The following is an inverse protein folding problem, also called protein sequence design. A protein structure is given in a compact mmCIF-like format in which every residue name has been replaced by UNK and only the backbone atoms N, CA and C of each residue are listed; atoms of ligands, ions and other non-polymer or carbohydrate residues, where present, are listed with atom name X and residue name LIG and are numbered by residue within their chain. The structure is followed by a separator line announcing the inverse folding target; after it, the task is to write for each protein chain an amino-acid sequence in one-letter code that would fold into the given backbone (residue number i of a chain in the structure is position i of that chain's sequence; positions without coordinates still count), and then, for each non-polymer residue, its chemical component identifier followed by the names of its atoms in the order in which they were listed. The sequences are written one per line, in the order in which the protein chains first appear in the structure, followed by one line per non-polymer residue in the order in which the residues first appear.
data_IF_350518208299
#
_entry.id   IF_350518208299
#
_cell.length_a   1.000
_cell.length_b   1.000
_cell.length_c   1.000
_cell.angle_alpha   90.00
_cell.angle_beta   90.00
_cell.angle_gamma   90.00
#
_symmetry.space_group_name_H-M   'P 1'
#
loop_
_entity.id
_entity.type
_entity.pdbx_description
1 polymer ?
#
# COMPACT_ATOMS: atom_id res chain seq x y z
N UNK A 1 -36.64 0.16 41.28
CA UNK A 1 -37.77 -0.69 40.90
C UNK A 1 -37.66 -1.04 39.09
N UNK A 2 -37.80 -1.59 38.73
CA UNK A 2 -38.33 -2.98 38.88
C UNK A 2 -38.22 -3.63 37.89
N UNK A 3 -37.63 -5.39 38.30
CA UNK A 3 -37.46 -6.33 37.56
C UNK A 3 -38.48 -6.60 36.99
N UNK A 4 -38.42 -7.50 35.91
CA UNK A 4 -39.45 -8.65 35.29
C UNK A 4 -38.41 -9.55 34.83
N UNK A 5 -38.40 -10.53 35.19
CA UNK A 5 -37.42 -12.29 34.35
C UNK A 5 -39.44 -12.89 34.02
N UNK A 6 -39.44 -13.53 33.09
CA UNK A 6 -39.93 -15.13 32.69
C UNK A 6 -39.24 -15.48 31.83
N UNK A 7 -39.27 -16.91 31.23
CA UNK A 7 -38.81 -17.73 31.40
C UNK A 7 -39.70 -18.99 30.73
N UNK A 8 -38.47 -20.33 30.10
CA UNK A 8 -38.52 -21.62 30.24
C UNK A 8 -39.84 -21.79 29.27
N UNK A 9 -39.62 -22.98 28.51
CA UNK A 9 -39.79 -24.53 28.01
C UNK A 9 -39.96 -24.95 27.00
N UNK A 10 -38.44 -25.86 26.20
CA UNK A 10 -38.63 -27.47 26.81
C UNK A 10 -39.90 -27.78 26.77
N UNK A 11 -39.49 -29.02 25.08
CA UNK A 11 -39.99 -30.21 24.92
C UNK A 11 -40.14 -30.65 23.48
N UNK A 12 -39.36 -31.74 22.72
CA UNK A 12 -39.35 -32.74 23.02
C UNK A 12 -39.93 -34.35 22.27
N UNK A 13 -39.49 -34.73 21.68
CA UNK A 13 -39.95 -36.05 21.33
C UNK A 13 -39.14 -36.39 20.19
N UNK A 14 -38.75 -38.12 20.28
CA UNK A 14 -38.16 -38.95 19.89
C UNK A 14 -39.22 -40.17 18.74
N UNK A 15 -38.99 -40.36 17.96
CA UNK A 15 -39.44 -41.65 17.17
C UNK A 15 -38.51 -42.44 16.54
N UNK A 16 -38.45 -43.32 16.98
CA UNK A 16 -37.72 -44.17 16.15
C UNK A 16 -38.54 -45.15 15.14
N UNK A 17 -38.24 -45.94 14.24
CA UNK A 17 -37.91 -47.38 13.89
C UNK A 17 -37.69 -47.60 12.25
N UNK A 18 -36.97 -48.45 11.97
CA UNK A 18 -36.41 -49.62 12.10
C UNK A 18 -36.74 -50.49 10.74
N UNK A 19 -35.87 -51.41 10.29
CA UNK A 19 -35.68 -52.36 9.50
C UNK A 19 -35.36 -52.36 8.23
N UNK A 20 -35.12 -53.11 7.15
CA UNK A 20 -34.53 -54.27 7.38
C UNK A 20 -34.58 -54.88 6.27
N UNK A 21 -32.95 -55.88 5.93
CA UNK A 21 -32.59 -56.82 5.35
C UNK A 21 -32.36 -56.95 4.19
N UNK A 22 -31.16 -57.45 3.66
CA UNK A 22 -30.42 -58.60 2.75
C UNK A 22 -31.14 -58.89 1.33
N UNK A 23 -30.51 -59.00 0.10
CA UNK A 23 -29.42 -60.32 0.00
C UNK A 23 -28.30 -60.57 -1.10
N UNK A 24 -28.17 -61.36 -1.17
CA UNK A 24 -26.66 -61.86 -2.08
C UNK A 24 -26.98 -61.98 -3.60
N UNK A 25 -26.20 -61.75 -4.27
CA UNK A 25 -25.87 -61.97 -5.77
C UNK A 25 -24.71 -62.13 -6.35
N UNK A 26 -23.79 -63.19 -6.27
CA UNK A 26 -22.66 -63.43 -7.02
C UNK A 26 -22.92 -63.55 -8.46
N UNK A 27 -21.79 -62.39 -9.38
CA UNK A 27 -21.71 -63.18 -10.54
C UNK A 27 -20.42 -62.18 -11.58
N UNK A 28 -19.23 -63.07 -11.81
CA UNK A 28 -17.99 -62.82 -12.29
C UNK A 28 -18.65 -63.17 -13.55
N UNK A 29 -17.64 -62.20 -14.64
CA UNK A 29 -16.93 -62.69 -15.54
C UNK A 29 -16.53 -61.54 -16.34
N UNK A 30 -15.62 -61.65 -17.29
CA UNK A 30 -14.14 -60.42 -17.54
C UNK A 30 -14.80 -60.43 -18.94
N UNK A 31 -13.67 -59.49 -19.52
CA UNK A 31 -13.03 -58.56 -20.33
C UNK A 31 -13.47 -57.90 -21.58
N UNK A 32 -13.25 -56.71 -21.86
CA UNK A 32 -12.30 -56.64 -22.62
C UNK A 32 -12.20 -55.07 -23.04
N UNK A 33 -10.88 -54.27 -23.24
CA UNK A 33 -10.76 -52.94 -23.25
C UNK A 33 -11.55 -52.22 -24.95
N UNK A 34 -11.11 -51.22 -24.36
CA UNK A 34 -11.30 -49.81 -25.48
C UNK A 34 -11.30 -48.45 -25.14
N UNK A 35 -9.56 -47.91 -25.30
CA UNK A 35 -9.31 -47.48 -25.22
C UNK A 35 -10.06 -46.12 -25.67
N UNK A 36 -10.71 -45.36 -25.00
CA UNK A 36 -11.47 -43.86 -25.55
C UNK A 36 -10.44 -42.89 -24.48
N UNK A 37 -10.03 -42.09 -25.24
CA UNK A 37 -9.04 -40.75 -25.06
C UNK A 37 -10.90 -39.82 -24.91
N UNK A 38 -11.38 -39.54 -23.59
CA UNK A 38 -12.56 -38.99 -23.15
C UNK A 38 -10.92 -38.10 -22.79
N UNK A 39 -10.97 -36.58 -23.03
CA UNK A 39 -11.01 -35.40 -22.57
C UNK A 39 -11.89 -35.38 -21.74
N UNK A 40 -11.40 -35.35 -20.19
CA UNK A 40 -12.14 -35.05 -18.85
C UNK A 40 -11.99 -33.29 -18.81
N UNK A 41 -13.32 -32.98 -19.00
CA UNK A 41 -13.19 -31.11 -19.10
C UNK A 41 -13.74 -31.94 -17.41
N UNK A 42 -12.61 -31.72 -16.69
CA UNK A 42 -13.27 -31.09 -15.08
C UNK A 42 -13.41 -30.02 -14.63
N UNK A 43 -14.81 -29.86 -14.34
CA UNK A 43 -15.83 -28.93 -13.93
C UNK A 43 -14.89 -29.09 -12.58
N UNK A 44 -14.04 -27.90 -12.45
CA UNK A 44 -13.13 -27.73 -11.52
C UNK A 44 -13.95 -27.03 -10.13
N UNK A 45 -14.82 -27.42 -9.32
CA UNK A 45 -15.84 -27.13 -8.83
C UNK A 45 -15.20 -27.26 -7.43
N UNK A 46 -14.64 -26.30 -6.79
CA UNK A 46 -13.39 -26.37 -5.41
C UNK A 46 -14.78 -25.75 -4.42
N UNK A 47 -14.77 -26.28 -3.63
CA UNK A 47 -16.07 -25.44 -2.27
C UNK A 47 -15.41 -24.60 -1.60
N UNK A 48 -14.02 -23.91 -1.67
CA UNK A 48 -13.41 -23.40 -1.51
C UNK A 48 -13.54 -21.54 -1.18
N UNK A 49 -13.50 -21.07 -0.44
CA UNK A 49 -14.11 -19.80 -1.01
C UNK A 49 -12.19 -19.06 0.17
N UNK A 50 -11.50 -18.73 -0.08
CA UNK A 50 -10.49 -17.82 0.14
C UNK A 50 -10.75 -16.37 0.64
N UNK A 51 -10.99 -16.44 1.84
CA UNK A 51 -10.31 -14.70 2.69
C UNK A 51 -9.64 -13.54 2.17
N UNK A 52 -10.32 -12.63 1.36
CA UNK A 52 -8.68 -11.48 1.07
C UNK A 52 -8.95 -10.27 2.15
N UNK A 53 -7.98 -9.84 2.38
CA UNK A 53 -7.48 -8.45 2.98
C UNK A 53 -7.10 -7.59 2.26
N UNK A 54 -7.61 -6.37 2.16
CA UNK A 54 -6.92 -4.78 1.54
C UNK A 54 -7.26 -4.28 2.23
N UNK A 55 -7.07 -2.82 1.62
CA UNK A 55 -7.45 -1.25 2.66
C UNK A 55 -7.36 -0.17 1.58
N UNK A 56 -8.14 -0.68 0.48
CA UNK A 56 -8.17 0.52 -0.40
C UNK A 56 -9.58 0.19 -1.26
N UNK A 57 -10.88 1.15 -1.19
CA UNK A 57 -11.90 0.76 -1.24
C UNK A 57 -11.99 1.18 -2.43
N UNK A 58 -10.92 1.72 -3.65
CA UNK A 58 -10.62 2.22 -4.67
C UNK A 58 -9.95 1.60 -5.77
N UNK A 59 -9.42 0.91 -5.22
CA UNK A 59 -8.81 -0.37 -5.79
C UNK A 59 -9.59 -1.89 -6.23
N UNK A 60 -10.59 -2.42 -5.22
CA UNK A 60 -11.42 -3.04 -4.33
C UNK A 60 -12.09 -3.66 -6.12
N UNK A 61 -12.76 -2.51 -7.00
CA UNK A 61 -13.52 -3.40 -8.06
C UNK A 61 -12.69 -3.56 -9.09
N UNK A 62 -11.75 -3.29 -9.49
CA UNK A 62 -10.76 -3.64 -10.53
C UNK A 62 -10.31 -4.94 -9.78
N UNK A 63 -9.76 -5.09 -8.54
CA UNK A 63 -9.64 -6.44 -7.71
C UNK A 63 -10.49 -7.75 -7.76
N UNK A 64 -11.71 -7.07 -7.65
CA UNK A 64 -12.65 -7.99 -8.16
C UNK A 64 -12.71 -8.51 -9.39
N UNK A 65 -12.78 -7.70 -10.26
CA UNK A 65 -12.79 -8.33 -11.72
C UNK A 65 -11.94 -9.25 -12.02
N UNK A 66 -10.48 -9.07 -11.75
CA UNK A 66 -9.24 -10.14 -11.47
C UNK A 66 -9.48 -11.32 -10.97
N UNK A 67 -10.10 -11.06 -9.70
CA UNK A 67 -10.61 -12.17 -8.61
C UNK A 67 -11.61 -12.83 -9.27
N UNK A 68 -12.53 -12.53 -10.13
CA UNK A 68 -13.97 -13.31 -11.08
C UNK A 68 -13.16 -13.67 -11.83
N UNK A 69 -11.93 -13.32 -12.69
CA UNK A 69 -11.34 -14.41 -13.90
C UNK A 69 -10.76 -15.57 -13.29
N UNK A 70 -9.66 -15.38 -12.07
CA UNK A 70 -9.42 -16.60 -11.41
C UNK A 70 -10.08 -17.57 -10.67
N UNK A 71 -11.54 -17.13 -10.42
CA UNK A 71 -12.84 -17.62 -10.12
C UNK A 71 -13.00 -18.66 -11.22
N UNK A 72 -13.57 -18.47 -12.53
CA UNK A 72 -13.92 -18.82 -13.22
C UNK A 72 -12.65 -19.67 -14.03
N UNK A 73 -11.60 -19.43 -13.69
CA UNK A 73 -10.42 -20.56 -14.24
C UNK A 73 -10.02 -21.67 -13.39
N UNK A 74 -9.94 -21.67 -11.91
CA UNK A 74 -9.58 -22.32 -10.71
C UNK A 74 -10.75 -23.07 -10.22
N UNK A 75 -12.09 -22.66 -10.12
CA UNK A 75 -13.20 -22.65 -9.46
C UNK A 75 -13.05 -22.33 -7.73
N UNK A 76 -12.11 -22.00 -7.10
CA UNK A 76 -11.55 -21.23 -6.52
C UNK A 76 -12.10 -20.03 -6.24
N UNK A 77 -12.93 -19.79 -4.95
CA UNK A 77 -13.78 -18.22 -4.64
C UNK A 77 -12.83 -17.52 -4.14
N UNK A 78 -13.08 -16.02 -4.43
CA UNK A 78 -12.50 -15.01 -3.02
C UNK A 78 -13.45 -14.11 -2.59
N UNK A 79 -13.29 -13.74 -1.29
CA UNK A 79 -14.08 -13.34 -0.70
C UNK A 79 -13.21 -11.85 -0.77
N UNK A 80 -13.17 -10.06 -0.92
CA UNK A 80 -12.74 -9.19 -0.33
C UNK A 80 -13.30 -9.06 0.59
N UNK A 81 -12.37 -8.69 1.84
CA UNK A 81 -12.76 -7.02 2.90
C UNK A 81 -11.66 -6.22 2.74
N UNK A 82 -12.30 -4.95 2.81
CA UNK A 82 -11.76 -3.73 3.32
C UNK A 82 -11.81 -3.40 4.52
N UNK A 83 -10.78 -3.07 4.57
CA UNK A 83 -10.28 -2.33 6.46
C UNK A 83 -9.40 -1.20 5.92
N UNK A 84 -9.81 -0.07 6.16
CA UNK A 84 -9.01 0.88 6.07
C UNK A 84 -7.62 0.81 6.56
N UNK A 85 -6.64 1.88 5.79
CA UNK A 85 -5.24 2.08 6.28
C UNK A 85 -5.60 2.02 7.65
N UNK A 86 -5.83 3.10 8.19
CA UNK A 86 -6.08 3.83 9.32
C UNK A 86 -6.22 2.35 10.63
N UNK A 87 -6.79 1.73 10.05
CA UNK A 87 -7.42 0.45 10.99
C UNK A 87 -6.72 -0.91 10.66
N UNK A 88 -6.17 -1.30 9.49
CA UNK A 88 -5.87 -2.78 9.05
C UNK A 88 -4.63 -2.80 9.79
N UNK A 89 -3.67 -2.49 10.21
CA UNK A 89 -3.05 -2.86 11.61
C UNK A 89 -3.08 -4.01 12.91
N UNK A 90 -3.80 -2.72 13.13
CA UNK A 90 -4.70 -2.48 14.45
C UNK A 90 -5.82 -4.30 14.10
N UNK A 91 -6.70 -4.29 12.69
CA UNK A 91 -7.29 -5.58 12.79
C UNK A 91 -6.79 -6.51 12.67
N UNK A 92 -5.56 -6.53 11.60
CA UNK A 92 -4.29 -7.86 10.89
C UNK A 92 -3.59 -7.96 12.59
N UNK A 93 -3.17 -7.31 13.72
CA UNK A 93 -3.08 -8.12 14.98
C UNK A 93 -4.05 -8.53 15.36
N UNK A 94 -4.80 -8.04 15.60
CA UNK A 94 -5.60 -8.84 16.40
C UNK A 94 -6.12 -10.05 16.01
N UNK A 95 -6.83 -10.13 14.82
CA UNK A 95 -6.62 -11.45 14.14
C UNK A 95 -5.55 -12.49 13.99
N UNK A 96 -3.84 -11.82 13.98
CA UNK A 96 -2.98 -12.84 14.11
C UNK A 96 -2.77 -13.59 15.76
N UNK A 97 -3.61 -12.66 16.77
CA UNK A 97 -3.16 -13.21 17.91
C UNK A 97 -4.31 -13.90 17.87
N UNK A 98 -5.72 -13.80 17.59
CA UNK A 98 -6.80 -14.75 17.44
C UNK A 98 -6.89 -16.11 16.62
N UNK A 99 -5.62 -16.34 15.63
CA UNK A 99 -5.23 -17.14 14.76
C UNK A 99 -6.10 -17.27 13.77
N UNK A 100 -6.86 -16.11 13.32
CA UNK A 100 -7.84 -15.86 12.19
C UNK A 100 -7.29 -14.80 11.08
N UNK A 101 -6.18 -14.72 10.80
CA UNK A 101 -5.92 -13.88 9.73
C UNK A 101 -6.65 -14.07 8.84
N UNK A 102 -6.81 -13.71 8.13
CA UNK A 102 -7.41 -13.62 6.15
C UNK A 102 -6.23 -14.90 5.38
N UNK A 103 -7.05 -15.26 4.81
CA UNK A 103 -6.04 -16.48 3.73
C UNK A 103 -5.02 -16.04 3.06
N UNK A 104 -5.33 -14.81 2.53
CA UNK A 104 -4.40 -13.92 1.55
C UNK A 104 -4.86 -12.63 1.95
N UNK A 105 -3.40 -11.68 1.92
CA UNK A 105 -3.95 -10.21 1.95
C UNK A 105 -2.84 -9.42 1.93
N UNK A 106 -2.71 -8.06 1.31
CA UNK A 106 -1.52 -7.15 1.45
C UNK A 106 -0.52 -6.91 2.77
N UNK A 107 0.87 -7.25 2.54
CA UNK A 107 1.87 -6.55 2.69
C UNK A 107 2.58 -5.65 2.61
N UNK A 108 2.69 -4.78 3.48
CA UNK A 108 3.72 -3.43 3.37
C UNK A 108 4.96 -3.74 3.80
N UNK A 109 5.64 -3.07 3.35
CA UNK A 109 7.01 -3.17 3.70
C UNK A 109 7.77 -2.82 5.51
N UNK A 110 6.85 -1.92 5.75
CA UNK A 110 6.79 -1.27 7.25
C UNK A 110 6.20 -2.05 8.01
N UNK A 111 5.29 -3.51 7.92
CA UNK A 111 5.03 -4.47 8.82
C UNK A 111 5.90 -5.86 8.35
N UNK A 112 6.37 -5.98 6.83
CA UNK A 112 6.94 -7.14 6.22
C UNK A 112 7.84 -8.16 7.05
N UNK A 113 8.84 -7.04 7.86
CA UNK A 113 10.18 -7.87 8.41
C UNK A 113 9.43 -8.63 10.30
N UNK A 114 8.33 -7.55 10.75
CA UNK A 114 8.27 -8.43 11.87
C UNK A 114 7.11 -9.68 11.56
N UNK A 115 6.08 -9.62 10.47
CA UNK A 115 5.66 -10.37 10.28
C UNK A 115 5.91 -11.78 9.74
N UNK A 116 7.30 -11.69 9.07
CA UNK A 116 8.06 -12.78 8.46
C UNK A 116 8.78 -13.03 10.01
N UNK A 117 9.56 -12.48 10.77
CA UNK A 117 10.59 -12.94 11.72
C UNK A 117 9.52 -13.32 12.72
N UNK A 118 8.11 -12.83 13.18
CA UNK A 118 7.47 -14.26 14.33
C UNK A 118 6.71 -15.36 13.50
N UNK A 119 6.89 -15.97 12.17
CA UNK A 119 6.24 -16.72 11.53
C UNK A 119 4.57 -16.64 10.97
N UNK A 120 4.42 -15.17 11.02
CA UNK A 120 3.00 -15.10 10.77
C UNK A 120 2.63 -15.18 9.25
N UNK A 121 3.72 -15.31 8.38
CA UNK A 121 3.44 -15.16 6.66
C UNK A 121 3.84 -16.89 6.74
N UNK A 122 2.89 -17.02 5.40
CA UNK A 122 3.70 -18.51 5.07
C UNK A 122 4.50 -18.38 3.95
N UNK A 123 5.58 -19.11 3.98
CA UNK A 123 6.63 -19.54 3.81
C UNK A 123 6.20 -19.48 2.17
N UNK A 124 6.65 -19.35 1.12
CA UNK A 124 6.15 -19.16 -0.05
C UNK A 124 7.65 -20.25 -1.20
N UNK A 125 8.79 -20.10 -0.46
CA UNK A 125 9.86 -20.61 -1.02
C UNK A 125 9.94 -21.85 -2.11
N UNK A 126 9.46 -22.64 -1.69
CA UNK A 126 9.67 -23.70 -2.63
C UNK A 126 8.28 -23.37 -3.68
N UNK A 127 7.27 -22.84 -3.37
CA UNK A 127 5.93 -22.44 -3.92
C UNK A 127 6.75 -21.96 -5.64
N UNK A 128 7.21 -20.85 -4.88
CA UNK A 128 8.22 -19.67 -6.08
C UNK A 128 8.66 -20.56 -6.79
N UNK A 129 9.62 -21.65 -6.25
CA UNK A 129 10.84 -22.17 -7.17
C UNK A 129 9.78 -23.27 -8.07
N UNK A 130 9.17 -23.94 -7.41
CA UNK A 130 8.37 -24.64 -8.60
C UNK A 130 7.41 -24.18 -9.18
N UNK A 131 6.69 -22.99 -9.40
CA UNK A 131 6.22 -22.96 -10.12
C UNK A 131 6.85 -22.11 -11.49
N UNK A 132 5.80 -21.94 -12.38
CA UNK A 132 6.05 -22.17 -14.02
C UNK A 132 5.86 -20.52 -14.44
N UNK A 133 4.84 -20.14 -13.73
CA UNK A 133 4.22 -18.64 -13.65
C UNK A 133 5.10 -17.84 -12.47
N UNK A 134 5.87 -17.41 -11.78
CA UNK A 134 6.44 -16.56 -11.27
C UNK A 134 7.97 -16.56 -11.34
N UNK A 135 8.53 -15.61 -11.97
CA UNK A 135 9.77 -15.89 -11.91
C UNK A 135 10.30 -14.81 -11.34
N UNK A 136 11.31 -14.24 -10.33
CA UNK A 136 11.51 -13.26 -9.36
C UNK A 136 12.21 -12.29 -10.81
N UNK A 137 13.11 -12.62 -11.89
CA UNK A 137 13.59 -11.55 -12.52
C UNK A 137 12.35 -10.66 -13.63
N UNK A 138 11.46 -11.30 -13.15
CA UNK A 138 10.28 -10.41 -13.97
C UNK A 138 9.75 -9.49 -12.71
N UNK A 139 10.11 -8.97 -11.68
CA UNK A 139 9.70 -8.04 -10.98
C UNK A 139 11.42 -7.81 -10.31
N UNK A 140 11.09 -6.02 -10.07
CA UNK A 140 12.11 -5.15 -9.52
C UNK A 140 12.98 -6.49 -8.10
N UNK A 141 14.23 -6.39 -8.12
CA UNK A 141 14.37 -6.96 -7.21
C UNK A 141 14.69 -6.48 -6.14
N UNK A 142 14.36 -5.30 -5.64
CA UNK A 142 14.74 -4.20 -4.48
C UNK A 142 12.98 -4.79 -3.60
N UNK A 143 12.17 -4.33 -4.56
CA UNK A 143 10.71 -4.93 -4.47
C UNK A 143 10.82 -6.39 -3.22
N UNK A 144 11.09 -7.17 -4.57
CA UNK A 144 11.05 -8.29 -4.21
C UNK A 144 11.74 -8.95 -2.96
N UNK A 145 13.13 -8.43 -2.63
CA UNK A 145 13.93 -8.15 -1.64
C UNK A 145 12.96 -7.75 -0.10
N UNK A 146 11.70 -6.52 -0.08
CA UNK A 146 11.32 -6.46 1.06
C UNK A 146 10.24 -7.61 1.44
N UNK A 147 10.32 -8.71 1.12
CA UNK A 147 9.32 -9.73 1.47
C UNK A 147 10.45 -11.17 1.16
N UNK A 148 11.18 -10.79 1.74
CA UNK A 148 12.38 -11.93 1.97
C UNK A 148 12.77 -11.68 3.17
N UNK A 149 13.02 -12.99 4.14
CA UNK A 149 13.67 -12.90 5.33
C UNK A 149 14.36 -14.14 5.75
N UNK A 150 15.70 -14.42 5.68
CA UNK A 150 16.47 -15.55 6.21
C UNK A 150 16.40 -16.31 5.15
N UNK A 151 16.64 -15.98 3.72
CA UNK A 151 17.05 -16.77 2.47
C UNK A 151 15.25 -17.11 2.33
N UNK A 152 14.60 -16.93 3.04
CA UNK A 152 12.83 -17.25 2.06
C UNK A 152 12.09 -16.20 2.13
N UNK A 153 11.16 -16.64 0.82
CA UNK A 153 10.44 -16.06 0.41
C UNK A 153 9.11 -15.84 1.28
N UNK A 154 8.28 -14.51 1.23
CA UNK A 154 7.08 -14.74 2.04
C UNK A 154 5.62 -13.88 1.03
N UNK A 155 6.60 -13.23 0.21
CA UNK A 155 4.89 -12.32 -0.72
C UNK A 155 5.50 -12.45 -2.40
N UNK A 156 4.42 -12.83 -3.17
CA UNK A 156 4.78 -11.71 -4.26
C UNK A 156 4.22 -10.21 -4.72
N UNK A 157 5.37 -9.59 -5.09
CA UNK A 157 5.13 -8.04 -5.58
C UNK A 157 3.69 -7.74 -6.17
N UNK A 158 3.03 -7.07 -5.67
CA UNK A 158 1.65 -7.10 -6.66
C UNK A 158 1.91 -5.21 -7.38
N UNK A 159 2.78 -4.50 -7.06
CA UNK A 159 2.91 -3.47 -7.70
C UNK A 159 3.99 -2.39 -7.32
N UNK A 160 4.43 -1.84 -8.25
CA UNK A 160 5.49 -0.65 -7.55
C UNK A 160 4.45 0.56 -7.43
N UNK A 161 5.33 1.94 -6.74
CA UNK A 161 4.73 2.93 -6.72
C UNK A 161 5.72 3.84 -7.02
N UNK A 162 5.81 5.42 -6.89
CA UNK A 162 6.58 6.64 -7.23
C UNK A 162 5.67 7.39 -6.72
N UNK A 163 5.77 8.85 -6.38
CA UNK A 163 5.65 10.23 -6.26
C UNK A 163 5.97 11.00 -7.30
N UNK A 164 4.78 11.96 -7.20
CA UNK A 164 4.40 13.20 -7.89
C UNK A 164 3.81 14.35 -7.35
N UNK A 165 4.15 15.48 -8.05
CA UNK A 165 3.52 16.41 -7.20
C UNK A 165 2.04 16.88 -8.42
N UNK A 166 1.16 16.77 -7.23
CA UNK A 166 -0.54 17.23 -8.16
C UNK A 166 -0.39 18.85 -7.62
N UNK A 167 -1.29 19.06 -8.96
CA UNK A 167 -1.62 20.36 -8.93
C UNK A 167 -3.42 21.24 -9.43
N UNK A 168 -3.92 22.20 -9.00
CA UNK A 168 -4.98 22.39 -9.18
C UNK A 168 -4.93 23.42 -10.16
N UNK A 169 -5.22 23.26 -11.72
CA UNK A 169 -5.24 23.80 -13.06
C UNK A 169 -5.84 24.94 -12.27
N UNK A 170 -7.21 25.16 -11.96
CA UNK A 170 -8.23 25.94 -11.98
C UNK A 170 -7.58 27.17 -10.67
N UNK A 171 -7.10 26.65 -10.15
CA UNK A 171 -6.19 27.73 -8.77
C UNK A 171 -5.41 28.53 -9.56
N UNK A 172 -4.35 27.79 -10.33
CA UNK A 172 -3.23 28.48 -10.77
C UNK A 172 -3.94 29.24 -12.24
N UNK A 173 -4.95 28.96 -12.87
CA UNK A 173 -5.22 29.96 -13.97
C UNK A 173 -5.73 31.14 -13.04
N UNK A 174 -6.41 31.01 -12.20
CA UNK A 174 -7.09 32.48 -11.57
C UNK A 174 -6.26 32.84 -10.85
N UNK A 175 -4.94 32.64 -10.72
CA UNK A 175 -3.67 33.46 -9.92
C UNK A 175 -3.31 33.79 -10.90
N UNK A 176 -3.25 33.67 -12.46
CA UNK A 176 -2.53 34.11 -13.59
C UNK A 176 -0.91 33.23 -13.18
N UNK A 177 -0.85 31.80 -12.75
CA UNK A 177 0.42 31.10 -12.48
C UNK A 177 0.48 30.51 -13.80
N UNK A 178 2.09 30.37 -14.00
CA UNK A 178 2.11 28.76 -15.10
C UNK A 178 1.48 27.81 -14.62
N UNK A 179 2.17 26.41 -14.87
CA UNK A 179 1.27 25.45 -14.19
C UNK A 179 3.11 24.47 -14.32
N UNK A 180 3.07 23.99 -12.81
CA UNK A 180 4.46 23.32 -12.38
C UNK A 180 4.79 22.55 -13.95
N UNK A 181 6.18 22.17 -13.93
CA UNK A 181 6.94 21.32 -14.84
C UNK A 181 8.25 20.82 -14.37
N UNK A 182 8.16 19.77 -14.92
CA UNK A 182 9.96 18.45 -14.42
C UNK A 182 10.93 19.77 -14.16
N UNK A 183 10.90 20.94 -14.39
CA UNK A 183 12.25 21.57 -13.89
C UNK A 183 12.29 22.79 -12.03
N UNK A 184 10.89 22.38 -12.11
CA UNK A 184 10.48 23.25 -10.85
C UNK A 184 11.49 22.54 -9.65
N UNK A 185 11.78 23.45 -8.90
CA UNK A 185 12.38 23.08 -7.71
C UNK A 185 11.38 23.08 -5.98
N UNK A 186 11.80 22.71 -5.39
CA UNK A 186 10.97 23.13 -4.05
C UNK A 186 11.00 24.56 -3.54
N UNK A 187 12.22 25.57 -4.11
CA UNK A 187 11.67 26.87 -3.87
C UNK A 187 10.93 27.39 -4.94
N UNK A 188 10.60 26.76 -6.33
CA UNK A 188 9.76 27.18 -7.12
C UNK A 188 8.41 26.95 -6.69
N UNK A 189 8.03 25.45 -5.97
CA UNK A 189 6.75 25.16 -5.35
C UNK A 189 6.39 26.56 -4.31
N UNK A 190 7.41 26.42 -3.13
CA UNK A 190 7.28 27.05 -2.12
C UNK A 190 6.89 28.59 -2.64
N UNK A 191 7.27 29.45 -3.42
CA UNK A 191 7.23 30.87 -4.36
C UNK A 191 6.09 30.73 -4.76
N UNK A 192 5.35 29.46 -6.01
CA UNK A 192 3.54 29.60 -6.65
C UNK A 192 2.88 28.94 -5.35
N UNK A 193 3.22 28.71 -3.92
CA UNK A 193 2.14 28.39 -2.63
C UNK A 193 1.94 29.75 -1.84
N UNK A 194 3.30 30.55 -1.84
CA UNK A 194 2.76 31.80 -1.28
C UNK A 194 1.65 32.65 -2.07
N UNK A 195 1.91 32.58 -3.77
CA UNK A 195 0.86 33.05 -4.64
C UNK A 195 -0.48 32.93 -4.80
N UNK A 196 -0.42 31.03 -4.13
CA UNK A 196 -1.62 30.63 -4.43
C UNK A 196 -2.58 30.38 -2.74
N UNK A 197 -1.93 30.63 -1.86
CA UNK A 197 -2.27 30.67 -0.70
C UNK A 197 -3.60 32.13 -0.61
N UNK A 198 -4.71 31.97 0.12
CA UNK A 198 -5.86 33.10 0.02
C UNK A 198 -5.87 33.46 2.19
N UNK A 199 -5.63 34.78 2.16
CA UNK A 199 -5.21 35.63 3.69
C UNK A 199 -6.22 35.09 4.32
N UNK A 200 -7.55 34.96 3.78
CA UNK A 200 -8.11 34.35 4.37
C UNK A 200 -9.00 32.96 5.39
N UNK A 201 -7.86 31.84 4.41
CA UNK A 201 -7.51 30.82 4.93
C UNK A 201 -8.87 29.77 3.90
N UNK A 202 -9.39 30.25 2.97
CA UNK A 202 -9.87 29.62 2.24
C UNK A 202 -9.33 28.63 1.71
N UNK A 203 -8.44 28.75 1.06
CA UNK A 203 -7.54 28.13 -0.33
C UNK A 203 -5.92 28.27 0.56
N UNK A 204 -5.20 27.46 0.49
CA UNK A 204 -3.77 27.30 0.90
C UNK A 204 -3.29 26.88 -0.28
N UNK A 205 -1.67 26.98 -0.51
CA UNK A 205 -0.95 26.42 -1.15
C UNK A 205 -0.90 25.28 -1.62
N UNK A 206 -0.27 24.56 -0.22
CA UNK A 206 0.29 23.32 -0.41
C UNK A 206 0.18 22.40 1.39
N UNK A 207 -0.12 21.23 0.65
CA UNK A 207 -0.72 20.23 1.50
C UNK A 207 0.40 19.27 1.77
N UNK A 208 1.18 19.09 3.43
CA UNK A 208 2.09 18.12 3.90
C UNK A 208 1.49 18.00 5.41
N UNK A 209 1.20 16.79 5.27
CA UNK A 209 0.77 15.74 6.86
C UNK A 209 1.78 15.80 7.68
N UNK A 210 1.80 15.89 9.29
CA UNK A 210 3.18 15.61 9.74
C UNK A 210 3.19 13.70 9.64
N UNK A 211 2.17 12.83 9.41
CA UNK A 211 2.72 11.61 8.72
C UNK A 211 3.25 11.30 7.31
N UNK A 212 2.79 12.18 6.89
CA UNK A 212 3.34 11.94 5.14
C UNK A 212 4.65 12.03 5.10
N UNK A 213 5.43 10.84 5.67
CA UNK A 213 6.98 10.76 5.05
C UNK A 213 7.08 10.20 3.27
N UNK A 214 6.39 9.18 3.18
CA UNK A 214 7.17 8.58 1.86
C UNK A 214 6.98 9.48 0.57
N UNK A 215 5.01 9.81 0.72
CA UNK A 215 4.78 11.01 -0.39
C UNK A 215 5.68 12.45 -0.01
N UNK A 216 5.96 12.73 0.96
CA UNK A 216 6.61 13.69 1.64
C UNK A 216 7.94 14.14 1.59
N UNK A 217 7.94 14.66 2.95
CA UNK A 217 9.43 14.77 3.23
C UNK A 217 10.20 14.10 3.37
N UNK A 218 10.23 12.60 2.85
CA UNK A 218 11.35 11.72 2.70
C UNK A 218 11.97 12.22 1.34
N UNK A 219 11.28 12.41 0.06
CA UNK A 219 11.77 13.32 -1.00
C UNK A 219 12.57 14.18 -0.94
N UNK A 220 12.30 15.04 0.23
CA UNK A 220 13.25 16.47 0.45
C UNK A 220 14.28 16.18 0.67
N UNK A 221 14.47 15.50 1.95
CA UNK A 221 15.80 14.70 2.48
C UNK A 221 16.55 13.74 1.65
N UNK A 222 16.24 13.41 0.97
CA UNK A 222 16.75 12.55 -0.06
C UNK A 222 17.54 13.89 -1.53
N UNK A 223 16.30 14.00 -1.96
CA UNK A 223 16.91 15.52 -2.96
C UNK A 223 18.10 16.47 -2.67
N UNK A 224 18.28 17.08 -1.13
CA UNK A 224 19.30 17.26 -0.31
C UNK A 224 20.48 16.20 -0.18
N UNK A 225 20.13 15.21 -0.40
CA UNK A 225 21.24 14.11 -0.05
C UNK A 225 21.88 14.22 1.49
N UNK A 226 20.40 14.40 1.99
CA UNK A 226 20.14 13.66 3.58
C UNK A 226 20.31 11.80 3.28
N UNK A 227 19.92 11.67 4.44
CA UNK A 227 19.15 10.11 4.27
C UNK A 227 17.95 9.94 5.98
N UNK A 228 17.42 9.08 5.66
CA UNK A 228 16.61 8.20 6.85
C UNK A 228 17.30 7.80 7.70
N UNK A 229 17.44 6.54 6.83
CA UNK A 229 18.23 5.54 7.58
C UNK A 229 19.74 4.92 6.59
N UNK A 230 20.25 4.42 7.59
CA UNK A 230 21.73 4.25 7.04
C UNK A 230 21.43 2.89 6.00
N UNK A 231 22.54 2.55 5.44
CA UNK A 231 21.99 0.83 4.20
C UNK A 231 22.11 -0.30 5.10
N UNK A 232 23.12 -0.02 6.55
CA UNK A 232 22.98 -1.45 7.80
C UNK A 232 22.00 -1.33 8.57
N UNK A 233 21.01 -0.54 8.14
CA UNK A 233 19.92 -0.38 9.38
C UNK A 233 20.03 0.32 10.62
N UNK A 234 20.86 0.45 11.16
CA UNK A 234 22.18 0.90 12.38
C UNK A 234 22.09 2.32 13.00
N UNK A 235 21.49 3.44 12.02
CA UNK A 235 21.79 4.37 12.37
C UNK A 235 20.42 5.56 11.79
N UNK A 236 19.70 6.16 12.42
CA UNK A 236 18.93 7.48 11.85
C UNK A 236 19.52 8.64 10.94
N UNK A 237 19.57 9.60 10.14
CA UNK A 237 20.04 9.97 9.40
C UNK A 237 19.01 11.44 9.79
N UNK A 238 18.57 11.63 10.44
CA UNK A 238 17.46 12.94 10.69
C UNK A 238 18.51 14.20 11.27
N UNK A 239 19.14 13.52 12.16
CA UNK A 239 20.12 14.62 12.81
C UNK A 239 21.29 14.91 11.85
N UNK A 240 21.59 14.27 10.50
CA UNK A 240 22.22 14.78 9.41
C UNK A 240 21.99 16.38 8.90
N UNK A 241 23.19 17.23 8.96
CA UNK A 241 22.80 18.75 8.62
C UNK A 241 21.94 18.95 7.13
N UNK A 242 22.18 17.86 6.17
CA UNK A 242 21.21 17.38 5.26
C UNK A 242 19.97 17.44 4.83
N UNK A 243 19.18 16.53 6.38
CA UNK A 243 18.12 16.09 6.24
C UNK A 243 17.75 17.16 7.25
N UNK A 244 18.52 17.95 8.04
CA UNK A 244 18.06 19.28 8.64
C UNK A 244 17.17 20.29 7.57
N UNK A 245 18.55 20.32 6.73
CA UNK A 245 17.87 21.36 6.18
C UNK A 245 16.86 21.64 4.86
N UNK A 246 16.93 20.26 4.61
CA UNK A 246 15.71 19.75 4.42
C UNK A 246 14.06 20.07 4.67
N UNK A 247 14.48 19.50 5.80
CA UNK A 247 13.02 19.54 6.70
C UNK A 247 12.84 20.90 7.22
N UNK A 248 13.77 21.76 6.86
CA UNK A 248 13.45 23.35 7.33
C UNK A 248 12.31 24.12 6.38
N UNK A 249 12.47 23.61 5.04
CA UNK A 249 12.12 24.03 3.92
C UNK A 249 10.59 23.73 4.42
N UNK A 250 9.96 22.35 5.18
CA UNK A 250 8.54 22.04 5.65
C UNK A 250 8.29 23.55 6.87
N UNK A 251 9.09 23.49 7.75
CA UNK A 251 9.20 24.76 8.56
C UNK A 251 8.60 26.30 8.50
N UNK A 252 9.03 26.39 6.82
CA UNK A 252 9.20 27.74 6.85
C UNK A 252 7.48 27.39 6.35
N UNK A 253 7.60 26.68 5.16
CA UNK A 253 5.43 26.10 4.85
C UNK A 253 4.32 26.70 6.28
N UNK A 254 4.70 25.86 7.29
CA UNK A 254 4.05 26.51 8.66
C UNK A 254 4.19 27.93 9.05
N UNK A 255 5.64 28.19 9.30
CA UNK A 255 6.10 29.26 9.78
C UNK A 255 4.85 30.58 8.76
N UNK A 256 4.97 30.20 7.35
CA UNK A 256 4.32 31.13 6.71
C UNK A 256 2.60 30.55 6.13
N UNK A 257 1.96 30.52 6.87
CA UNK A 257 1.16 29.56 6.84
C UNK A 257 0.57 28.96 5.42
N UNK A 258 1.66 28.59 4.53
CA UNK A 258 1.19 27.59 3.68
C UNK A 258 0.64 26.47 3.03
N UNK A 259 0.59 25.91 3.93
CA UNK A 259 -0.17 24.64 4.34
C UNK A 259 -1.13 24.84 6.01
N UNK A 260 -2.29 23.91 5.45
CA UNK A 260 -3.36 23.49 6.39
C UNK A 260 -2.39 23.34 7.90
N UNK A 261 -3.39 24.06 8.87
CA UNK A 261 -2.88 23.56 10.60
C UNK A 261 -3.03 21.89 11.00
N UNK A 262 -2.26 21.81 11.87
CA UNK A 262 -2.30 20.56 12.07
C UNK A 262 -4.25 19.89 12.55
N UNK A 263 -4.76 20.83 13.46
CA UNK A 263 -6.27 20.94 13.29
C UNK A 263 -6.85 20.18 11.86
N UNK A 264 -6.97 21.77 11.11
CA UNK A 264 -7.16 21.00 9.78
C UNK A 264 -7.22 19.89 9.29
N UNK A 265 -5.96 19.61 9.06
CA UNK A 265 -5.44 18.52 8.93
C UNK A 265 -5.80 16.97 9.73
N UNK A 266 -5.98 17.18 10.63
CA UNK A 266 -6.27 15.85 12.04
C UNK A 266 -7.98 15.83 11.89
N UNK A 267 -8.47 16.63 10.86
CA UNK A 267 -10.56 16.24 10.46
C UNK A 267 -10.01 15.73 8.74
N UNK A 268 -8.94 16.03 7.91
CA UNK A 268 -9.51 15.67 6.92
C UNK A 268 -7.90 15.27 6.52
N UNK A 269 -8.22 14.42 5.27
CA UNK A 269 -6.69 14.07 4.52
C UNK A 269 -6.33 14.71 3.85
N UNK A 270 -5.08 15.06 2.91
CA UNK A 270 -4.71 15.87 1.68
C UNK A 270 -5.09 15.54 1.02
N UNK A 271 -6.07 14.63 0.65
CA UNK A 271 -6.48 14.41 -0.71
C UNK A 271 -7.89 14.88 -0.94
N UNK A 272 -8.73 14.83 0.50
CA UNK A 272 -9.74 15.71 0.65
C UNK A 272 -9.81 17.09 0.51
N UNK A 273 -8.44 17.57 0.98
CA UNK A 273 -8.60 18.95 0.91
C UNK A 273 -8.69 19.34 -0.35
N UNK A 274 -7.42 18.79 -1.19
CA UNK A 274 -7.59 18.92 -2.71
C UNK A 274 -8.44 18.80 -3.58
N UNK A 275 -9.00 17.39 -3.56
CA UNK A 275 -10.36 16.76 -4.11
C UNK A 275 -11.50 18.05 -4.04
N UNK A 276 -11.49 18.46 -3.05
CA UNK A 276 -12.48 20.06 -2.78
C UNK A 276 -12.24 21.01 -3.12
N UNK A 277 -11.01 21.04 -3.42
CA UNK A 277 -10.55 22.79 -4.11
C UNK A 277 -10.08 23.68 -2.51
N UNK A 278 -9.63 22.97 -1.60
CA UNK A 278 -9.21 24.21 -0.69
C UNK A 278 -7.43 24.06 -0.37
N UNK A 279 -6.96 23.24 -1.51
CA UNK A 279 -5.57 23.12 -1.19
C UNK A 279 -5.06 22.98 -3.02
N UNK A 280 -4.32 23.89 -3.37
CA UNK A 280 -3.32 24.30 -4.66
C UNK A 280 -2.49 23.20 -5.56
N UNK A 281 -1.68 22.06 -4.68
CA UNK A 281 -0.71 21.25 -4.87
C UNK A 281 -0.82 20.08 -3.31
N UNK A 282 -0.62 18.94 -3.71
CA UNK A 282 -0.11 18.05 -3.27
C UNK A 282 0.89 16.94 -3.87
N UNK A 283 2.19 16.70 -2.77
CA UNK A 283 2.57 15.44 -3.30
C UNK A 283 2.02 14.49 -3.13
N UNK A 284 1.39 13.43 -3.68
CA UNK A 284 0.84 11.85 -3.79
C UNK A 284 1.33 10.69 -4.70
N UNK A 285 1.57 9.33 -4.10
CA UNK A 285 1.73 8.67 -4.52
C UNK A 285 0.61 8.21 -5.68
N UNK A 286 1.20 6.86 -6.45
CA UNK A 286 0.94 6.80 -7.67
C UNK A 286 -0.40 5.73 -7.57
N UNK A 287 -0.56 5.41 -6.34
CA UNK A 287 -1.85 4.36 -5.55
C UNK A 287 -3.02 4.98 -5.40
N UNK A 288 -2.91 6.34 -5.47
CA UNK A 288 -4.08 7.28 -5.36
C UNK A 288 -4.88 8.20 -6.65
N UNK A 289 -3.99 7.18 -7.68
CA UNK A 289 -5.13 7.75 -9.24
C UNK A 289 -6.84 6.80 -9.32
N UNK A 290 -7.18 5.70 -8.54
CA UNK A 290 -7.83 5.25 -8.77
C UNK A 290 -9.33 6.27 -8.14
N UNK A 291 -8.49 6.77 -7.06
CA UNK A 291 -9.41 7.66 -6.54
C UNK A 291 -9.38 9.26 -6.92
N UNK A 292 -8.79 10.15 -7.70
CA UNK A 292 -8.87 10.55 -8.85
C UNK A 292 -9.59 10.20 -9.77
N UNK A 293 -9.26 9.52 -10.35
CA UNK A 293 -10.20 8.72 -11.39
C UNK A 293 -12.07 9.11 -11.21
N UNK A 294 -12.45 8.86 -9.84
CA UNK A 294 -13.57 8.59 -9.49
C UNK A 294 -14.08 10.23 -9.41
N UNK A 295 -13.24 11.18 -8.56
CA UNK A 295 -13.33 12.48 -8.33
C UNK A 295 -13.65 13.45 -9.34
N UNK A 296 -14.69 13.70 -9.44
CA UNK A 296 -15.25 15.21 -10.83
C UNK A 296 -14.47 16.17 -10.55
N UNK A 297 -14.19 16.75 -9.48
CA UNK A 297 -13.70 18.33 -9.52
C UNK A 297 -12.18 17.98 -9.95
N UNK A 298 -11.11 16.22 -9.47
CA UNK A 298 -9.40 15.99 -10.09
C UNK A 298 -10.11 15.75 -11.14
N UNK A 299 -10.91 15.31 -11.84
CA UNK A 299 -10.88 15.33 -13.49
C UNK A 299 -11.04 16.22 -14.09
N UNK A 300 -11.36 17.49 -13.94
CA UNK A 300 -11.99 18.26 -14.09
C UNK A 300 -10.71 19.58 -14.31
N UNK A 301 -10.25 19.63 -12.90
CA UNK A 301 -9.30 20.56 -12.58
C UNK A 301 -7.96 20.45 -12.53
N UNK A 302 -7.64 19.16 -12.08
CA UNK A 302 -6.13 17.89 -11.56
C UNK A 302 -5.19 17.67 -12.93
N UNK A 303 -4.34 17.82 -12.52
CA UNK A 303 -3.03 17.30 -13.22
C UNK A 303 -1.91 16.99 -12.39
N UNK A 304 -0.71 16.43 -13.00
CA UNK A 304 0.32 16.07 -12.41
C UNK A 304 1.54 16.19 -12.80
N UNK A 305 2.44 16.44 -12.09
CA UNK A 305 3.92 16.45 -12.57
C UNK A 305 4.95 15.87 -11.42
N UNK A 306 6.16 15.93 -11.79
CA UNK A 306 7.02 15.11 -11.59
C UNK A 306 7.74 15.88 -10.30
N UNK A 307 8.53 15.08 -9.30
CA UNK A 307 8.52 15.97 -8.00
C UNK A 307 9.11 17.13 -7.99
N UNK A 308 9.41 18.11 -7.19
CA UNK A 308 10.12 19.20 -7.47
C UNK A 308 11.67 18.64 -7.47
N UNK A 309 12.50 19.10 -7.63
CA UNK A 309 14.14 19.10 -7.86
C UNK A 309 14.77 19.85 -6.31
N UNK A 310 15.70 19.31 -6.15
CA UNK A 310 16.01 20.24 -4.97
C UNK A 310 17.59 21.50 -5.68
N UNK A 311 17.24 22.61 -5.33
CA UNK A 311 17.71 23.69 -6.20
C UNK A 311 19.74 23.49 -6.00
N UNK A 312 19.92 22.88 -4.80
CA UNK A 312 21.48 22.97 -3.94
C UNK A 312 22.19 21.62 -4.90
N UNK A 313 21.49 20.74 -5.35
CA UNK A 313 21.95 19.57 -5.78
C UNK A 313 21.53 19.20 -6.87
N UNK A 314 19.91 19.67 -7.33
CA UNK A 314 19.86 19.50 -8.88
C UNK A 314 19.27 18.11 -8.82
N UNK A 315 18.98 17.07 -7.15
CA UNK A 315 18.44 16.19 -7.81
C UNK A 315 16.72 16.15 -7.42
N UNK A 316 16.43 15.22 -7.58
CA UNK A 316 14.94 14.74 -7.60
C UNK A 316 15.04 12.98 -7.62
N UNK A 317 14.60 12.83 -6.62
CA UNK A 317 14.30 11.43 -6.41
C UNK A 317 12.85 11.09 -5.42
N UNK A 318 12.27 10.23 -5.94
CA UNK A 318 11.30 9.70 -5.74
C UNK A 318 11.37 8.27 -4.30
N UNK A 319 10.81 8.50 -3.01
CA UNK A 319 10.70 7.35 -2.47
C UNK A 319 9.91 6.51 -3.61
N UNK A 320 10.04 5.23 -3.28
CA UNK A 320 9.71 3.97 -3.96
C UNK A 320 9.56 2.84 -2.96
N UNK A 321 8.02 2.15 -3.22
CA UNK A 321 7.91 1.25 -2.59
C UNK A 321 7.35 0.16 -3.59
N UNK A 322 6.40 -1.07 -3.06
CA UNK A 322 5.42 -1.76 -3.83
C UNK A 322 5.08 -3.01 -2.51
N UNK A 323 3.65 -3.06 -2.34
CA UNK A 323 2.90 -3.98 -1.66
C UNK A 323 3.41 -5.73 -2.29
N UNK A 324 3.09 -6.22 -1.21
CA UNK A 324 3.17 -8.22 -2.06
C UNK A 324 1.96 -8.55 -1.69
N UNK A 325 1.76 -9.20 -1.95
CA UNK A 325 0.51 -10.68 -1.96
C UNK A 325 1.27 -11.70 -0.90
N UNK A 326 0.68 -11.45 0.52
CA UNK A 326 1.02 -12.47 1.26
C UNK A 326 -0.17 -13.46 2.14
N UNK A 327 0.79 -14.77 2.69
CA UNK A 327 -0.78 -15.65 2.67
C UNK A 327 -0.45 -15.85 4.43
N UNK A 328 -1.06 -16.18 5.07
CA UNK A 328 -1.28 -16.67 6.59
C UNK A 328 -0.54 -17.83 6.88
N UNK A 329 0.11 -17.77 7.48
CA UNK A 329 1.27 -19.52 7.92
C UNK A 329 0.27 -20.42 8.40
N UNK A 330 -0.90 -20.08 9.37
CA UNK A 330 -1.99 -20.96 9.68
C UNK A 330 -3.36 -20.96 8.98
N UNK A 331 -3.01 -20.56 8.14
CA UNK A 331 -4.09 -21.18 6.42
C UNK A 331 -4.64 -22.33 6.41
N UNK A 332 -5.87 -22.48 6.16
CA UNK A 332 -5.92 -24.05 6.41
C UNK A 332 -6.14 -24.74 4.53
N UNK A 333 -5.97 -23.34 3.87
CA UNK A 333 -6.42 -23.27 2.12
C UNK A 333 -5.14 -22.98 1.69
N UNK A 334 -3.51 -23.92 1.87
CA UNK A 334 -2.44 -23.38 1.85
C UNK A 334 -1.74 -23.12 -0.13
N UNK A 335 -2.45 -24.28 -0.28
CA UNK A 335 -2.19 -24.70 -1.71
C UNK A 335 -3.64 -23.69 -2.83
N UNK A 336 -4.50 -22.99 -2.05
CA UNK A 336 -5.04 -23.08 -2.78
C UNK A 336 -5.11 -20.72 -2.56
N UNK A 337 -4.44 -20.65 -1.48
CA UNK A 337 -3.92 -19.49 -1.15
C UNK A 337 -2.84 -19.11 -1.99
N UNK A 338 -1.40 -19.62 -2.62
CA UNK A 338 -0.58 -19.73 -3.32
C UNK A 338 -1.19 -19.59 -4.66
N UNK A 339 -2.32 -20.41 -5.49
CA UNK A 339 -2.98 -20.11 -6.37
C UNK A 339 -3.43 -18.99 -6.87
N UNK A 340 -3.94 -18.44 -5.43
CA UNK A 340 -4.32 -16.94 -6.06
C UNK A 340 -3.53 -16.10 -5.80
N UNK A 341 -2.25 -15.93 -5.00
CA UNK A 341 -1.26 -15.39 -5.11
C UNK A 341 -0.35 -15.46 -6.71
N UNK A 342 0.14 -16.67 -6.94
CA UNK A 342 0.51 -17.01 -8.28
C UNK A 342 -0.34 -16.01 -9.69
N UNK A 343 -1.75 -16.47 -9.41
CA UNK A 343 -2.36 -15.65 -10.55
C UNK A 343 -2.06 -14.60 -10.53
N UNK A 344 -2.19 -13.72 -9.13
CA UNK A 344 -2.32 -12.17 -8.87
C UNK A 344 -0.95 -11.82 -9.45
N UNK A 345 0.26 -12.37 -9.22
CA UNK A 345 1.56 -12.19 -9.62
C UNK A 345 1.60 -12.48 -10.89
N UNK A 346 0.80 -13.25 -11.79
CA UNK A 346 1.32 -13.52 -13.06
C UNK A 346 1.46 -12.39 -14.52
N UNK A 347 1.66 -12.46 -15.28
CA UNK A 347 1.87 -11.64 -16.41
C UNK A 347 0.35 -11.10 -16.76
N UNK A 348 -0.06 -12.29 -16.91
CA UNK A 348 -1.87 -11.96 -17.40
C UNK A 348 -2.81 -10.55 -16.41
N UNK A 349 -2.76 -11.11 -15.35
CA UNK A 349 -3.26 -10.22 -14.00
C UNK A 349 -2.34 -9.32 -13.68
N UNK A 350 -1.07 -9.03 -13.53
CA UNK A 350 -0.56 -7.79 -13.20
C UNK A 350 -1.14 -7.05 -14.97
N UNK A 351 -0.93 -7.54 -15.89
CA UNK A 351 -1.03 -6.87 -17.08
C UNK A 351 -2.54 -5.68 -17.40
N UNK A 352 -3.35 -7.28 -16.68
CA UNK A 352 -5.21 -6.50 -16.57
C UNK A 352 -4.97 -5.78 -15.33
N UNK A 353 -4.56 -5.38 -14.14
CA UNK A 353 -4.48 -4.34 -13.14
C UNK A 353 -3.51 -3.13 -13.51
N UNK A 354 -2.92 -2.92 -14.36
CA UNK A 354 -2.12 -1.64 -15.29
C UNK A 354 -3.40 -1.33 -16.07
N UNK A 355 -3.67 -1.93 -17.20
CA UNK A 355 -4.51 -1.50 -18.23
C UNK A 355 -6.44 -1.20 -17.30
N UNK A 356 -6.63 -1.58 -16.17
CA UNK A 356 -7.97 -1.07 -15.66
C UNK A 356 -7.32 -0.14 -14.62
N UNK A 357 -6.32 0.37 -14.49
CA UNK A 357 -5.39 1.72 -13.91
C UNK A 357 -5.73 1.72 -12.42
N UNK A 358 -5.47 0.44 -12.02
CA UNK A 358 -5.63 -0.13 -10.90
C UNK A 358 -4.18 0.57 -9.85
N UNK A 359 -2.90 0.21 -10.02
CA UNK A 359 -1.89 0.36 -9.50
C UNK A 359 -0.44 0.09 -10.89
N UNK A 360 -0.05 1.10 -10.85
CA UNK A 360 1.73 0.44 -11.30
C UNK A 360 1.65 -0.86 -11.22
N UNK A 361 1.72 -2.08 -12.29
CA UNK A 361 1.90 -3.19 -11.72
C UNK A 361 3.35 -3.29 -11.27
N UNK A 362 4.25 -4.81 -10.55
CA UNK A 362 5.39 -4.91 -10.02
C UNK A 362 5.88 -5.73 -11.50
N UNK A 363 5.33 -6.34 -12.26
CA UNK A 363 5.40 -7.12 -13.41
C UNK A 363 5.98 -5.96 -14.25
N UNK A 364 7.32 -6.38 -14.46
CA UNK A 364 8.33 -5.44 -15.73
C UNK A 364 7.71 -5.53 -17.17
N UNK A 365 7.59 -4.37 -17.57
CA UNK A 365 7.10 -4.12 -18.67
C UNK A 365 5.36 -3.82 -19.14
N UNK A 366 4.80 -3.82 -17.73
CA UNK A 366 3.52 -3.69 -17.53
C UNK A 366 2.95 -2.04 -17.35
N UNK A 367 4.06 -1.03 -16.72
CA UNK A 367 3.78 0.43 -16.61
C UNK A 367 3.11 1.15 -17.52
N UNK A 368 3.11 0.53 -18.71
CA UNK A 368 3.15 2.06 -20.06
C UNK A 368 1.71 1.87 -20.32
N UNK A 369 0.73 1.08 -19.88
CA UNK A 369 -1.01 0.59 -20.29
C UNK A 369 -1.25 1.37 -18.88
N UNK A 370 -0.42 1.38 -17.59
CA UNK A 370 -1.22 2.64 -16.47
C UNK A 370 -0.81 3.92 -16.79
N UNK A 371 0.16 3.78 -17.18
CA UNK A 371 0.45 5.56 -17.73
C UNK A 371 -0.58 5.87 -18.90
N UNK A 372 -1.69 5.05 -19.45
CA UNK A 372 -2.76 5.47 -20.47
C UNK A 372 -3.96 5.29 -19.54
N UNK A 373 -4.23 5.15 -18.70
CA UNK A 373 -5.32 4.63 -17.53
C UNK A 373 -6.26 5.34 -17.42
N UNK A 374 -6.25 6.56 -17.21
CA UNK A 374 -6.41 8.14 -16.79
C UNK A 374 -5.76 9.41 -17.93
N UNK A 375 -6.91 10.58 -17.63
CA UNK A 375 -6.66 11.61 -18.27
C UNK A 375 -5.78 12.56 -17.73
N UNK A 376 -5.31 12.30 -16.86
CA UNK A 376 -3.97 13.20 -16.41
C UNK A 376 -2.68 12.48 -16.78
N UNK A 377 -1.29 13.37 -16.59
CA UNK A 377 -0.03 12.91 -16.88
C UNK A 377 1.09 11.92 -16.04
N UNK A 378 -0.01 11.10 -16.13
CA UNK A 378 0.88 9.27 -15.62
C UNK A 378 2.03 9.44 -15.72
N UNK A 379 2.72 9.70 -16.96
CA UNK A 379 4.22 9.61 -17.76
C UNK A 379 5.34 10.31 -16.28
N UNK A 380 4.52 11.49 -15.80
CA UNK A 380 5.01 11.78 -14.54
C UNK A 380 5.72 11.13 -13.62
N UNK A 381 5.00 9.66 -13.38
CA UNK A 381 5.70 9.04 -11.69
C UNK A 381 6.10 7.85 -12.67
N UNK A 382 6.19 7.49 -13.99
CA UNK A 382 7.09 6.66 -14.60
C UNK A 382 8.34 7.21 -14.91
N UNK A 383 8.70 8.54 -15.01
CA UNK A 383 9.72 9.54 -15.02
C UNK A 383 10.59 9.23 -13.65
N UNK A 384 9.91 9.36 -12.64
CA UNK A 384 10.03 9.39 -11.31
C UNK A 384 10.93 8.40 -11.01
N UNK A 385 10.55 7.34 -12.42
CA UNK A 385 11.64 5.47 -11.45
C UNK A 385 13.05 5.92 -12.11
N UNK A 386 13.43 7.04 -12.93
CA UNK A 386 14.70 7.38 -12.99
C UNK A 386 15.73 6.87 -12.24
N UNK A 387 15.10 7.69 -11.32
CA UNK A 387 15.85 8.04 -9.51
C UNK A 387 14.72 7.63 -8.69
N UNK A 388 14.94 6.36 -7.97
CA UNK A 388 14.27 6.13 -6.86
C UNK A 388 15.20 5.57 -5.82
N UNK A 389 14.84 5.70 -4.26
CA UNK A 389 15.09 4.80 -3.48
C UNK A 389 14.09 4.40 -2.80
N UNK A 390 14.31 3.06 -2.49
CA UNK A 390 13.14 2.11 -1.63
C UNK A 390 13.08 2.98 -0.09
N UNK A 391 11.76 2.63 0.55
CA UNK A 391 10.90 3.14 1.35
C UNK A 391 11.89 2.97 2.67
N UNK A 392 12.58 3.28 3.43
CA UNK A 392 13.33 2.87 4.17
C UNK A 392 12.28 2.42 5.65
N UNK A 393 12.99 0.93 5.71
CA UNK A 393 12.15 0.06 6.83
C UNK A 393 13.45 -0.80 8.10
N UNK A 394 12.72 -0.80 8.89
CA UNK A 394 13.13 -2.13 9.77
C UNK A 394 12.40 -2.62 10.81
N UNK A 395 12.80 -3.50 11.70
CA UNK A 395 11.67 -4.25 12.22
C UNK A 395 10.71 -3.65 12.70
N UNK A 396 10.90 -2.35 13.40
CA UNK A 396 10.45 -1.15 14.31
C UNK A 396 9.62 -0.03 13.54
N UNK A 397 9.72 0.16 12.22
CA UNK A 397 9.33 1.13 11.51
C UNK A 397 8.04 1.59 12.16
N UNK A 398 6.83 1.23 11.87
CA UNK A 398 6.03 2.09 12.74
C UNK A 398 5.88 2.45 13.74
N UNK A 399 6.87 2.12 14.87
CA UNK A 399 7.31 2.34 16.21
C UNK A 399 8.12 3.47 16.42
N UNK A 400 9.19 3.93 15.11
CA UNK A 400 9.83 5.30 14.84
C UNK A 400 9.09 6.02 14.43
N UNK A 401 8.43 5.27 13.74
CA UNK A 401 7.50 6.75 12.34
C UNK A 401 6.48 7.10 12.77
N UNK A 402 6.19 6.47 13.83
CA UNK A 402 4.69 7.16 14.97
C UNK A 402 5.35 8.22 16.37
N UNK A 403 6.33 8.39 16.51
CA UNK A 403 6.91 9.15 17.22
C UNK A 403 8.22 10.08 16.91
N UNK A 404 8.39 9.82 15.23
CA UNK A 404 9.03 10.80 14.32
C UNK A 404 7.52 11.59 14.30
N UNK A 405 6.12 11.35 13.90
CA UNK A 405 4.74 12.18 13.80
C UNK A 405 4.57 13.12 14.67
N UNK A 406 4.53 12.59 15.99
CA UNK A 406 4.13 13.22 17.00
C UNK A 406 5.19 14.19 17.20
N UNK A 407 6.96 14.54 16.72
CA UNK A 407 7.45 15.28 16.93
C UNK A 407 7.84 16.46 15.89
N UNK A 408 6.92 15.74 14.80
CA UNK A 408 6.83 16.72 13.42
C UNK A 408 5.23 17.40 13.61
N UNK A 409 4.50 16.84 14.57
CA UNK A 409 3.27 17.55 15.22
C UNK A 409 3.69 18.78 15.66
N UNK A 410 4.78 18.44 16.86
CA UNK A 410 5.34 19.60 17.59
C UNK A 410 5.47 20.96 17.15
N UNK A 411 6.24 20.47 15.59
CA UNK A 411 6.87 21.78 15.07
C UNK A 411 5.69 22.40 14.28
N UNK A 412 4.13 21.47 13.78
CA UNK A 412 3.42 22.27 13.20
C UNK A 412 2.27 23.29 14.24
N UNK A 413 2.74 22.75 16.07
CA UNK A 413 2.04 23.79 17.00
C UNK A 413 2.95 24.51 17.50
N UNK A 414 4.10 24.87 17.12
CA UNK A 414 5.26 25.76 17.46
C UNK A 414 6.03 25.32 18.94
N UNK A 415 5.71 24.11 19.27
CA UNK A 415 6.12 23.43 20.44
C UNK A 415 8.14 23.50 20.58
N UNK A 416 8.52 23.16 19.14
CA UNK A 416 9.72 22.76 18.87
C UNK A 416 9.99 23.15 17.79
N UNK A 417 11.07 23.72 17.12
CA UNK A 417 12.06 23.47 16.09
C UNK A 417 11.84 22.54 15.23
N UNK A 418 12.22 22.95 13.98
CA UNK A 418 12.68 21.51 13.26
C UNK A 418 13.70 21.13 13.58
N UNK A 419 14.63 21.57 13.56
CA UNK A 419 16.04 20.97 14.13
C UNK A 419 15.68 20.37 15.38
N UNK A 420 15.36 20.84 16.52
CA UNK A 420 14.96 20.31 17.99
C UNK A 420 14.07 18.91 17.40
N UNK A 421 12.95 18.87 16.75
CA UNK A 421 12.23 17.55 16.48
C UNK A 421 13.18 17.07 15.54
N UNK A 422 13.75 16.73 14.66
CA UNK A 422 14.86 15.99 13.80
C UNK A 422 16.04 15.33 14.48
N UNK A 423 16.60 15.97 15.86
CA UNK A 423 17.46 15.46 16.93
C UNK A 423 16.69 14.44 17.66
N UNK A 424 15.74 14.84 18.05
CA UNK A 424 14.70 14.07 18.54
C UNK A 424 14.41 12.61 18.01
N UNK A 425 14.09 13.00 16.82
CA UNK A 425 13.74 11.65 15.88
C UNK A 425 14.67 11.32 15.89
N UNK A 426 15.78 11.08 15.71
CA UNK A 426 16.90 11.01 15.33
C UNK A 426 17.17 10.00 16.72
N UNK A 427 17.73 10.40 17.87
CA UNK A 427 17.80 9.75 18.86
C UNK A 427 16.93 8.72 19.27
N UNK A 428 15.50 9.12 19.41
CA UNK A 428 14.52 7.93 19.47
C UNK A 428 14.69 7.10 18.62
N UNK A 429 15.06 7.13 16.85
CA UNK A 429 15.14 6.29 16.47
C UNK A 429 16.32 5.54 16.47
N UNK A 430 17.08 5.59 16.80
CA UNK A 430 18.51 5.29 17.30
C UNK A 430 18.50 4.23 18.11
N UNK A 431 17.87 4.43 19.54
CA UNK A 431 17.05 3.53 20.02
C UNK A 431 16.56 2.43 19.98
N UNK A 432 15.44 2.39 18.83
CA UNK A 432 14.37 1.50 18.67
C UNK A 432 15.62 0.68 17.45
N UNK A 433 16.49 1.01 17.16
CA UNK A 433 17.15 0.41 15.92
C UNK A 433 18.82 -0.27 17.07
N UNK A 434 18.72 -0.13 18.27
CA UNK A 434 19.93 -0.18 18.90
C UNK A 434 18.81 -1.61 19.44
N UNK A 435 17.91 -1.69 19.96
CA UNK A 435 17.07 -2.45 20.50
C UNK A 435 16.77 -4.01 19.71
N UNK A 436 16.56 -3.30 18.08
CA UNK A 436 16.40 -4.85 17.42
C UNK A 436 17.59 -5.41 17.19
N UNK A 437 18.89 -4.66 16.81
CA UNK A 437 20.08 -5.17 16.59
C UNK A 437 20.42 -5.90 18.28
N UNK A 438 20.11 -5.45 19.34
CA UNK A 438 19.86 -6.69 20.63
C UNK A 438 19.74 -7.86 20.72
N UNK A 439 19.10 -8.15 19.99
CA UNK A 439 18.03 -9.72 20.00
C UNK A 439 18.16 -10.18 19.00
#
# INVERSE_FOLDING_TARGET
MGLSLLGLMACGQKTDNSGGNSSEGSGTTARESAKETAKAEGENNSDVTLSVSIWDTNQEPGLEEIMADFTKETGIKTKITVVRWADYWTAMEAAAQGGSLPDVFWMHSNESERYMSNGMLLDLTDYIKNSEVIKKENYPTDIWSLYGYEGKDYAVPKDIDTIALWYNKKMFDEAGLAYPTADWTWDDLTEAARKLKKPDGSQYGFCLKPNNDQAGYYNMILDRGGYILNDDKTKSGYDDPKSIEAMQILETWIKEDLIPSAETMSENSEDVLFQSGKVAMITQGSWMIAAHKKNDFSLANADCVELPKDKVTGRRVSIYNGLGWAAAANTKHKEEAWKLIEYMGSEKAQRKQAELGITMSAYKGTSQEWAKSAPFNLQAYLNMMEDMEILPFSRSTVTWEDANTELVTKVYTGELTMEEACKKMAAQMNEKLAEEHAK
#
